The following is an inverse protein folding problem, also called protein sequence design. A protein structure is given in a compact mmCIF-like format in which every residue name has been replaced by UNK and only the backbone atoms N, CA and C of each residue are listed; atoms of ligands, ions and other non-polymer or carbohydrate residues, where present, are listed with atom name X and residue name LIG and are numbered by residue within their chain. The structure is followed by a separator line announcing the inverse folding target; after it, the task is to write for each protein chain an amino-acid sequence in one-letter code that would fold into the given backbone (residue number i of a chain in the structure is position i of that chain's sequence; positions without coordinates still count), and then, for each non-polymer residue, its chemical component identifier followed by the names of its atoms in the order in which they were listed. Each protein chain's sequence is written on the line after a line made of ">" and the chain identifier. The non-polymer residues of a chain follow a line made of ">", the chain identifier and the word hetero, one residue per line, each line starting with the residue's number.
data_IF_100224020009
#
_entry.id   IF_100224020009
#
_cell.length_a   1.000
_cell.length_b   1.000
_cell.length_c   1.000
_cell.angle_alpha   90.00
_cell.angle_beta   90.00
_cell.angle_gamma   90.00
#
_symmetry.space_group_name_H-M   'P 1'
#
loop_
_entity.id
_entity.type
_entity.pdbx_description
1 polymer ?
#
# COMPACT_ATOMS: atom_id res chain seq x y z
N UNK A 1 1.54 -11.00 4.88
CA UNK A 1 1.14 -9.72 4.26
C UNK A 1 1.58 -9.23 3.38
N UNK A 2 2.83 -8.63 3.05
CA UNK A 2 3.52 -8.52 2.16
C UNK A 2 3.01 -8.75 0.76
N UNK A 3 3.41 -9.76 0.50
CA UNK A 3 3.13 -10.82 -0.70
C UNK A 3 1.77 -10.65 -1.00
N UNK A 4 0.79 -10.58 -0.24
CA UNK A 4 -1.03 -10.55 -0.33
C UNK A 4 -0.74 -9.04 -1.01
N UNK A 5 -0.72 -8.05 -0.46
CA UNK A 5 -0.53 -7.08 -0.71
C UNK A 5 -0.21 -6.39 -2.35
N UNK A 6 1.26 -7.03 -2.40
CA UNK A 6 1.90 -6.95 -3.35
C UNK A 6 1.13 -7.88 -4.43
N UNK A 7 0.76 -8.86 -4.58
CA UNK A 7 -0.30 -9.90 -5.25
C UNK A 7 -1.55 -9.23 -5.81
N UNK A 8 -2.22 -8.21 -4.56
CA UNK A 8 -3.23 -7.55 -5.03
C UNK A 8 -3.11 -5.87 -6.24
N UNK A 9 -2.20 -5.25 -5.54
CA UNK A 9 -1.19 -4.52 -6.67
C UNK A 9 -1.34 -5.03 -8.15
N UNK A 10 -0.60 -6.57 -8.21
CA UNK A 10 -0.29 -6.94 -9.39
C UNK A 10 -1.75 -7.22 -10.17
N UNK A 11 -2.83 -8.03 -8.92
CA UNK A 11 -4.08 -7.86 -9.88
C UNK A 11 -4.99 -7.42 -10.26
N UNK A 12 -4.39 -6.18 -9.53
CA UNK A 12 -5.33 -4.81 -9.93
C UNK A 12 -4.97 -4.51 -11.34
N UNK A 13 -3.33 -4.17 -11.35
CA UNK A 13 -2.60 -3.70 -12.27
C UNK A 13 -2.52 -4.30 -14.09
N UNK A 14 -2.60 -5.57 -13.46
CA UNK A 14 -2.75 -6.71 -14.70
C UNK A 14 -4.46 -6.30 -15.06
N UNK A 15 -5.26 -6.43 -14.60
CA UNK A 15 -6.57 -6.57 -14.98
C UNK A 15 -7.07 -4.70 -15.39
N UNK A 16 -5.98 -3.72 -15.66
CA UNK A 16 -6.63 -2.27 -15.86
C UNK A 16 -7.08 -2.39 -17.29
N UNK A 17 -7.02 -3.10 -17.74
CA UNK A 17 -7.99 -2.65 -18.98
C UNK A 17 -9.45 -3.31 -19.13
N UNK A 18 -9.47 -4.11 -18.50
CA UNK A 18 -10.77 -4.51 -18.56
C UNK A 18 -11.26 -3.81 -17.52
N UNK A 19 -11.11 -3.20 -15.92
CA UNK A 19 -11.97 -2.11 -15.01
C UNK A 19 -11.97 -0.93 -16.19
N UNK A 20 -11.64 -0.49 -16.97
CA UNK A 20 -11.46 0.65 -17.55
C UNK A 20 -12.43 0.44 -18.46
N UNK A 21 -12.61 -0.40 -19.40
CA UNK A 21 -13.47 -0.85 -19.85
C UNK A 21 -15.00 -0.97 -19.56
N UNK A 22 -15.17 -1.65 -18.12
CA UNK A 22 -15.92 -1.85 -17.02
C UNK A 22 -16.92 -0.28 -17.43
N UNK A 23 -15.50 0.60 -16.40
CA UNK A 23 -16.11 1.70 -16.55
C UNK A 23 -15.92 2.53 -17.49
N UNK A 24 -15.77 2.24 -18.79
CA UNK A 24 -16.39 3.01 -20.01
C UNK A 24 -17.49 2.72 -20.48
N UNK A 25 -17.98 1.42 -20.40
CA UNK A 25 -19.59 1.15 -20.74
C UNK A 25 -20.45 1.20 -19.93
N UNK A 26 -20.47 1.64 -18.60
CA UNK A 26 -21.41 1.71 -17.47
C UNK A 26 -21.75 3.64 -17.33
N UNK A 27 -20.84 4.16 -18.45
CA UNK A 27 -21.40 5.72 -17.95
C UNK A 27 -21.17 5.94 -16.79
N UNK A 28 -20.36 5.61 -15.39
CA UNK A 28 -20.52 6.28 -14.27
C UNK A 28 -19.96 8.07 -14.48
N UNK A 29 -21.00 8.95 -13.69
CA UNK A 29 -21.16 10.17 -13.86
C UNK A 29 -19.56 10.54 -13.47
N UNK A 30 -18.58 10.26 -13.07
CA UNK A 30 -17.48 10.54 -12.68
C UNK A 30 -16.44 10.62 -14.00
N UNK A 31 -16.71 10.31 -14.80
CA UNK A 31 -15.65 10.19 -15.96
C UNK A 31 -16.14 10.74 -17.32
N UNK A 32 -14.96 12.00 -17.50
CA UNK A 32 -15.10 12.38 -18.56
C UNK A 32 -15.76 11.60 -19.68
N UNK A 33 -16.35 12.22 -20.90
CA UNK A 33 -16.74 11.20 -21.96
C UNK A 33 -15.46 11.12 -22.49
N UNK A 34 -15.57 10.42 -23.11
CA UNK A 34 -14.27 9.80 -24.29
C UNK A 34 -14.56 10.92 -25.25
N UNK A 35 -13.80 11.50 -25.84
CA UNK A 35 -14.40 13.08 -27.18
C UNK A 35 -14.50 11.59 -28.61
N UNK A 36 -15.01 11.22 -28.74
CA UNK A 36 -15.22 10.72 -30.43
C UNK A 36 -14.74 11.63 -31.05
N UNK A 37 -14.39 11.76 -32.37
CA UNK A 37 -14.57 12.80 -33.06
C UNK A 37 -15.67 12.89 -33.57
N UNK A 38 -16.58 13.69 -33.06
CA UNK A 38 -17.37 14.53 -34.02
C UNK A 38 -17.72 15.13 -35.13
N UNK A 39 -18.61 15.15 -35.78
CA UNK A 39 -18.99 15.82 -36.68
C UNK A 39 -18.23 17.48 -36.86
N UNK A 40 -18.57 18.08 -35.71
CA UNK A 40 -17.71 19.14 -35.27
C UNK A 40 -16.25 19.25 -35.51
N UNK A 41 -15.76 18.42 -34.73
CA UNK A 41 -14.13 18.08 -34.90
C UNK A 41 -13.54 18.16 -36.64
N UNK A 42 -14.82 17.27 -37.30
CA UNK A 42 -14.26 17.20 -38.74
C UNK A 42 -14.24 17.77 -39.55
N UNK A 43 -15.70 18.76 -39.62
CA UNK A 43 -16.12 20.21 -40.32
C UNK A 43 -14.67 21.17 -39.71
N UNK A 44 -13.67 21.23 -38.81
CA UNK A 44 -13.22 22.38 -37.91
C UNK A 44 -11.98 22.04 -38.55
N UNK A 45 -11.86 20.64 -38.84
CA UNK A 45 -10.18 19.96 -39.31
C UNK A 45 -10.40 20.41 -40.65
N UNK A 46 -10.81 19.73 -41.38
CA UNK A 46 -11.04 20.00 -42.86
C UNK A 46 -11.15 21.41 -43.04
N UNK A 47 -11.89 23.01 -42.49
CA UNK A 47 -12.03 24.10 -42.58
C UNK A 47 -10.41 24.69 -42.17
N UNK A 48 -9.75 24.19 -41.57
CA UNK A 48 -8.55 24.37 -41.03
C UNK A 48 -7.31 23.95 -42.21
N UNK A 49 -7.65 22.49 -42.53
CA UNK A 49 -6.46 22.23 -43.31
C UNK A 49 -6.53 22.81 -45.05
N UNK A 50 -7.74 23.55 -45.03
CA UNK A 50 -7.63 24.05 -46.38
C UNK A 50 -6.57 25.26 -46.59
N UNK A 51 -6.29 25.45 -45.31
CA UNK A 51 -5.20 26.44 -45.34
C UNK A 51 -4.04 26.36 -45.13
N UNK A 52 -3.55 25.18 -45.82
CA UNK A 52 -2.04 23.97 -44.92
C UNK A 52 -2.25 23.09 -46.62
N UNK A 53 -1.22 23.18 -47.09
CA UNK A 53 -0.28 22.16 -48.09
C UNK A 53 0.29 20.98 -47.47
N UNK A 54 0.05 19.74 -48.29
CA UNK A 54 0.40 17.99 -48.03
C UNK A 54 1.65 18.52 -48.54
N UNK A 55 2.21 17.73 -47.85
CA UNK A 55 3.69 17.89 -47.71
C UNK A 55 4.19 17.12 -49.08
N UNK A 56 5.41 16.72 -49.80
CA UNK A 56 5.60 16.22 -51.18
C UNK A 56 6.21 14.65 -50.74
N UNK A 57 7.30 15.03 -49.09
CA UNK A 57 7.56 13.94 -48.46
C UNK A 57 7.49 14.30 -46.83
N UNK A 58 8.07 13.55 -46.20
CA UNK A 58 8.48 13.92 -44.51
C UNK A 58 9.90 14.43 -44.67
N UNK A 59 10.67 14.76 -45.53
CA UNK A 59 11.63 15.49 -45.80
C UNK A 59 11.75 16.87 -45.94
N UNK A 60 9.99 17.23 -46.48
CA UNK A 60 9.57 18.69 -46.67
C UNK A 60 9.43 19.43 -45.49
N UNK A 61 11.05 19.74 -44.70
CA UNK A 61 10.51 20.34 -43.90
C UNK A 61 9.86 21.76 -43.41
N UNK A 62 9.64 22.70 -44.63
CA UNK A 62 9.21 23.88 -44.62
C UNK A 62 7.30 23.56 -44.79
N UNK A 63 7.06 22.64 -45.31
CA UNK A 63 5.47 22.37 -45.37
C UNK A 63 5.04 21.32 -44.09
N UNK A 64 6.00 20.97 -43.46
CA UNK A 64 6.24 20.23 -41.91
C UNK A 64 5.52 21.20 -40.82
N UNK A 65 6.87 22.03 -41.07
CA UNK A 65 6.79 23.26 -39.93
C UNK A 65 5.43 23.66 -39.92
N UNK A 66 4.81 24.33 -41.82
CA UNK A 66 3.69 25.27 -41.66
C UNK A 66 2.30 24.24 -40.92
N UNK A 67 2.38 22.61 -41.21
CA UNK A 67 1.23 21.57 -40.06
C UNK A 67 1.48 21.48 -39.26
N UNK A 68 2.72 21.69 -38.46
CA UNK A 68 2.91 22.23 -36.87
C UNK A 68 1.51 22.74 -36.50
N UNK A 69 1.55 24.00 -36.55
CA UNK A 69 0.31 25.08 -36.45
C UNK A 69 -1.10 24.51 -36.46
N UNK A 70 -1.52 23.69 -37.44
CA UNK A 70 -2.68 23.09 -37.28
C UNK A 70 -2.28 22.05 -36.22
N UNK A 71 -1.37 21.11 -35.74
CA UNK A 71 -1.06 19.97 -35.24
C UNK A 71 -1.14 20.28 -33.47
N UNK A 72 -0.42 21.51 -33.02
CA UNK A 72 -0.65 22.29 -31.89
C UNK A 72 -2.03 22.75 -31.17
N UNK A 73 -2.79 22.36 -32.08
CA UNK A 73 -4.33 23.16 -31.80
C UNK A 73 -5.14 22.12 -31.86
N UNK A 74 -4.49 20.70 -31.61
CA UNK A 74 -5.21 19.24 -31.18
C UNK A 74 -4.95 19.35 -29.42
N UNK A 75 -6.07 18.22 -28.88
CA UNK A 75 -5.28 18.21 -27.89
C UNK A 75 -3.98 17.43 -27.06
N UNK A 76 -3.80 17.24 -26.08
CA UNK A 76 -2.48 16.73 -25.63
C UNK A 76 -2.70 15.10 -26.02
N UNK A 77 -3.71 14.90 -26.24
CA UNK A 77 -4.04 13.24 -26.22
C UNK A 77 -4.64 12.79 -27.41
N UNK A 78 -4.58 13.56 -28.53
CA UNK A 78 -4.77 13.38 -29.92
C UNK A 78 -3.61 13.29 -30.87
N UNK A 79 -3.44 12.31 -31.96
CA UNK A 79 -2.81 12.00 -32.46
C UNK A 79 -2.85 12.53 -34.24
N UNK A 80 -2.91 12.91 -34.89
CA UNK A 80 -2.78 13.53 -36.66
C UNK A 80 -1.80 12.97 -37.29
N UNK A 81 -2.27 11.89 -38.30
CA UNK A 81 -1.39 11.53 -39.37
C UNK A 81 -1.96 11.99 -40.40
N UNK A 82 -0.96 12.21 -41.53
CA UNK A 82 -1.62 12.99 -42.92
C UNK A 82 -0.63 12.32 -44.01
N UNK A 83 -1.47 11.11 -44.97
CA UNK A 83 -0.63 9.70 -45.52
C UNK A 83 -1.27 10.82 -47.06
N UNK A 84 -0.62 10.37 -47.93
CA UNK A 84 -0.73 10.48 -49.19
C UNK A 84 -2.43 10.08 -49.79
N UNK A 85 -3.07 10.62 -50.30
CA UNK A 85 -4.11 9.89 -50.74
C UNK A 85 -4.31 8.20 -52.03
N UNK A 86 -3.35 8.66 -53.18
CA UNK A 86 -2.95 7.48 -54.04
C UNK A 86 -1.86 6.94 -53.44
N UNK A 87 -0.76 6.53 -52.81
CA UNK A 87 0.20 5.99 -52.40
C UNK A 87 0.08 5.46 -51.41
N UNK A 88 -0.69 6.12 -50.48
CA UNK A 88 -0.84 5.84 -48.51
C UNK A 88 0.85 5.99 -47.93
N UNK A 89 1.54 6.72 -48.78
CA UNK A 89 2.46 7.04 -47.55
C UNK A 89 2.31 8.05 -47.17
N UNK A 90 3.34 8.20 -46.00
CA UNK A 90 3.19 8.89 -44.70
C UNK A 90 4.01 10.33 -45.12
N UNK A 91 3.20 11.68 -44.51
CA UNK A 91 3.75 12.83 -45.07
C UNK A 91 4.28 13.28 -44.20
N UNK A 92 3.17 13.77 -42.88
CA UNK A 92 3.71 14.58 -41.72
C UNK A 92 2.54 13.77 -40.68
N UNK A 93 3.02 14.15 -39.23
CA UNK A 93 2.07 13.57 -38.21
C UNK A 93 2.95 14.38 -36.99
N UNK A 94 1.49 14.09 -36.11
CA UNK A 94 2.41 14.00 -34.44
C UNK A 94 1.59 13.56 -33.54
N UNK A 95 2.47 12.49 -32.98
CA UNK A 95 2.19 11.66 -31.91
C UNK A 95 1.34 12.58 -30.90
N UNK A 96 0.75 11.96 -30.28
CA UNK A 96 -0.11 12.53 -28.94
C UNK A 96 1.14 13.30 -28.00
N UNK A 97 1.09 14.18 -27.32
CA UNK A 97 2.31 15.19 -26.91
C UNK A 97 2.09 14.48 -25.51
N UNK A 98 0.74 14.06 -25.21
CA UNK A 98 0.80 12.90 -23.34
C UNK A 98 1.66 12.18 -23.16
N UNK A 99 2.36 11.65 -24.52
CA UNK A 99 3.02 10.42 -24.59
C UNK A 99 4.77 10.87 -24.54
N UNK A 100 4.81 12.15 -24.67
CA UNK A 100 6.57 13.11 -24.29
C UNK A 100 6.53 13.72 -22.78
N UNK A 101 5.56 13.25 -22.15
CA UNK A 101 5.46 13.88 -20.67
C UNK A 101 6.18 12.48 -19.75
N UNK A 102 6.68 13.27 -18.62
CA UNK A 102 7.45 12.26 -17.78
C UNK A 102 7.29 11.35 -17.44
N UNK A 103 5.93 11.58 -16.81
CA UNK A 103 4.50 11.19 -16.44
C UNK A 103 4.12 9.65 -16.97
N UNK A 104 4.33 9.52 -18.22
CA UNK A 104 3.96 8.27 -19.53
C UNK A 104 5.27 8.01 -19.67
N UNK A 105 6.76 8.06 -19.74
CA UNK A 105 7.90 7.62 -19.78
C UNK A 105 7.96 6.91 -18.77
N UNK A 106 7.70 6.74 -17.52
CA UNK A 106 7.73 6.12 -16.31
C UNK A 106 7.10 4.66 -16.45
N UNK A 107 5.96 4.96 -17.12
CA UNK A 107 5.46 3.34 -17.19
C UNK A 107 6.11 2.95 -18.41
N UNK A 108 6.62 3.38 -19.44
CA UNK A 108 7.35 2.75 -20.56
C UNK A 108 8.24 1.83 -19.96
N UNK A 109 9.27 2.84 -19.62
CA UNK A 109 11.05 2.56 -18.31
C UNK A 109 10.45 0.98 -17.34
N UNK A 110 9.40 0.79 -16.96
CA UNK A 110 9.21 0.15 -16.06
C UNK A 110 8.56 -1.03 -17.19
N UNK A 111 8.13 -1.36 -18.44
CA UNK A 111 8.23 -2.16 -19.36
C UNK A 111 6.64 -2.68 -19.07
N UNK A 112 5.84 -1.85 -18.73
CA UNK A 112 4.06 -1.59 -19.07
C UNK A 112 4.12 -0.95 -20.55
N UNK A 113 3.47 -1.98 -21.81
CA UNK A 113 3.36 -1.03 -22.79
C UNK A 113 2.32 -0.27 -22.84
N UNK A 114 2.11 0.80 -22.95
CA UNK A 114 0.79 1.75 -22.81
C UNK A 114 -0.40 1.22 -24.14
N UNK A 115 0.71 -0.17 -24.97
CA UNK A 115 -0.31 0.17 -26.34
C UNK A 115 -1.23 -1.64 -26.01
N UNK A 116 -0.57 -1.83 -25.02
CA UNK A 116 -1.34 -3.60 -24.93
C UNK A 116 -2.63 -3.21 -24.28
N UNK A 117 -3.68 -3.21 -25.05
CA UNK A 117 -5.05 -3.24 -24.89
C UNK A 117 -5.57 -1.64 -24.77
N UNK A 118 -4.84 -0.66 -25.25
CA UNK A 118 -5.66 0.81 -25.62
C UNK A 118 -6.05 0.18 -27.22
N UNK A 119 -7.70 0.34 -27.37
CA UNK A 119 -8.68 0.68 -27.78
C UNK A 119 -8.16 2.10 -28.40
N UNK A 120 -6.99 1.93 -29.35
CA UNK A 120 -6.84 2.97 -30.13
C UNK A 120 -7.99 2.97 -31.26
N UNK A 121 -8.83 4.38 -30.56
CA UNK A 121 -9.63 4.71 -31.47
C UNK A 121 -9.28 5.16 -32.60
N UNK A 122 -9.07 4.81 -33.73
CA UNK A 122 -8.64 5.07 -35.19
C UNK A 122 -9.55 5.77 -35.89
N UNK A 123 -9.74 6.89 -36.20
CA UNK A 123 -10.45 7.42 -37.15
C UNK A 123 -9.77 7.82 -38.50
N UNK A 124 -10.83 7.37 -39.83
CA UNK A 124 -9.95 7.63 -40.85
C UNK A 124 -11.04 8.29 -42.33
N UNK A 125 -10.40 9.48 -42.47
CA UNK A 125 -11.05 10.36 -43.30
C UNK A 125 -10.38 11.16 -44.11
N UNK A 126 -10.66 11.05 -45.61
CA UNK A 126 -10.06 12.02 -46.53
C UNK A 126 -10.54 13.75 -46.32
N UNK A 127 -9.94 14.19 -46.88
CA UNK A 127 -9.81 15.91 -46.00
C UNK A 127 -9.24 16.36 -47.01
N UNK A 128 -10.00 17.23 -47.40
CA UNK A 128 -9.25 18.19 -48.25
C UNK A 128 -8.03 19.22 -47.54
N UNK A 129 -6.89 19.70 -48.31
CA UNK A 129 -6.13 20.44 -48.65
C UNK A 129 -5.94 21.61 -49.12
N UNK A 130 -5.34 22.57 -49.28
CA UNK A 130 -4.95 23.52 -50.34
C UNK A 130 -4.17 22.83 -51.78
N UNK A 131 -3.21 22.47 -51.43
CA UNK A 131 -2.80 21.36 -52.77
C UNK A 131 -3.30 20.23 -53.40
N UNK A 132 -4.68 19.52 -52.51
CA UNK A 132 -5.27 18.80 -53.00
C UNK A 132 -5.36 17.74 -51.95
N UNK A 133 -5.90 16.28 -52.17
CA UNK A 133 -6.57 15.09 -51.04
C UNK A 133 -5.71 14.50 -50.36
N UNK A 134 -5.90 14.40 -49.28
CA UNK A 134 -4.84 13.55 -48.32
C UNK A 134 -6.24 12.30 -47.43
N UNK A 135 -5.09 11.46 -47.03
CA UNK A 135 -5.70 10.26 -46.11
C UNK A 135 -5.41 11.25 -44.50
N UNK A 136 -6.27 11.65 -43.76
CA UNK A 136 -6.18 11.85 -42.24
C UNK A 136 -6.58 10.94 -41.45
N UNK A 137 -5.83 10.08 -40.41
CA UNK A 137 -5.80 9.46 -39.59
C UNK A 137 -6.07 10.45 -38.33
N UNK A 138 -6.78 9.96 -37.63
CA UNK A 138 -6.60 10.30 -35.96
C UNK A 138 -6.82 9.43 -35.23
N UNK A 139 -5.67 9.66 -34.15
CA UNK A 139 -6.16 8.58 -33.24
C UNK A 139 -6.05 8.92 -31.93
N UNK A 140 -7.11 8.83 -31.04
CA UNK A 140 -7.38 9.63 -29.66
C UNK A 140 -6.37 8.43 -28.48
N UNK A 141 -6.02 9.11 -27.77
CA UNK A 141 -5.35 8.01 -26.70
C UNK A 141 -6.44 8.73 -25.17
N UNK A 142 -7.34 9.12 -24.78
CA UNK A 142 -8.16 9.98 -23.75
C UNK A 142 -8.38 8.74 -22.54
N UNK A 143 -7.84 7.09 -22.93
CA UNK A 143 -8.05 6.39 -21.68
C UNK A 143 -7.08 6.14 -20.79
N UNK A 144 -5.49 7.35 -21.89
CA UNK A 144 -4.52 7.07 -20.86
C UNK A 144 -4.83 7.66 -19.84
N UNK A 145 -5.95 9.08 -19.69
CA UNK A 145 -5.56 9.97 -18.46
C UNK A 145 -6.34 9.19 -17.26
N UNK A 146 -6.86 8.20 -17.07
CA UNK A 146 -7.34 7.18 -16.62
C UNK A 146 -6.34 6.49 -15.77
N UNK A 147 -5.09 6.14 -16.56
CA UNK A 147 -4.04 4.97 -16.60
C UNK A 147 -3.22 5.48 -15.18
N UNK A 148 -2.61 6.56 -14.80
CA UNK A 148 -2.58 7.54 -14.07
C UNK A 148 -3.07 7.56 -12.69
N UNK A 149 -4.26 7.89 -12.95
CA UNK A 149 -5.42 7.78 -11.32
C UNK A 149 -5.43 6.73 -10.80
N UNK A 150 -5.72 5.56 -12.03
CA UNK A 150 -5.63 4.46 -11.21
C UNK A 150 -4.43 3.72 -10.98
N UNK A 151 -3.47 4.03 -11.45
CA UNK A 151 -1.97 3.38 -10.63
C UNK A 151 -2.38 4.16 -9.46
N UNK A 152 -2.24 5.42 -9.03
CA UNK A 152 -2.09 6.06 -7.78
C UNK A 152 -3.45 5.31 -6.80
N UNK A 153 -4.44 5.11 -7.77
CA UNK A 153 -5.53 4.32 -6.69
C UNK A 153 -5.30 2.80 -6.08
N UNK A 154 -5.08 2.12 -7.03
CA UNK A 154 -4.45 1.07 -6.76
C UNK A 154 -2.97 0.83 -5.45
N UNK A 155 -2.34 1.52 -6.04
CA UNK A 155 -0.85 2.08 -4.83
C UNK A 155 -1.53 2.19 -3.98
N UNK A 156 -2.50 3.22 -3.56
CA UNK A 156 -3.02 3.70 -2.04
C UNK A 156 -3.97 2.55 -1.87
N UNK A 157 -4.51 2.00 -2.30
CA UNK A 157 -5.59 0.76 -1.73
C UNK A 157 -4.55 -0.31 -1.40
N UNK A 158 -3.24 -0.84 -1.93
CA UNK A 158 -2.73 -1.53 -1.57
C UNK A 158 -1.93 -1.17 -0.37
N UNK A 159 -1.20 -0.20 -0.39
CA UNK A 159 -0.58 0.03 0.71
C UNK A 159 -1.60 0.23 1.68
N UNK A 160 -2.56 1.12 1.78
CA UNK A 160 -3.65 1.14 2.20
C UNK A 160 -4.15 0.10 3.69
N UNK A 161 -4.31 -0.79 2.72
CA UNK A 161 -4.44 -2.28 3.00
C UNK A 161 -3.50 -3.03 3.84
N UNK A 162 -2.21 -2.88 3.34
CA UNK A 162 -1.23 -3.12 4.20
C UNK A 162 -1.19 -2.73 5.67
N UNK A 163 -1.05 -1.23 5.52
CA UNK A 163 -1.24 -0.66 6.61
C UNK A 163 -2.30 -1.16 7.86
N UNK A 164 -3.13 -1.77 7.86
CA UNK A 164 -4.65 -1.66 8.32
C UNK A 164 -4.01 -3.26 8.74
N UNK A 165 -3.74 -3.80 8.20
CA UNK A 165 -3.32 -5.36 8.69
C UNK A 165 -2.27 -5.00 9.30
N UNK A 166 -1.07 -4.00 9.52
CA UNK A 166 -0.39 -4.01 9.91
C UNK A 166 -0.86 -3.30 11.51
N UNK A 167 -1.13 -2.73 11.54
CA UNK A 167 -1.58 -2.11 13.02
C UNK A 167 -2.86 -2.84 12.71
N UNK A 168 -3.75 -3.85 13.03
CA UNK A 168 -4.46 -4.63 13.45
C UNK A 168 -3.32 -5.59 14.18
N UNK A 169 -2.38 -6.49 13.85
CA UNK A 169 -1.23 -7.10 14.38
C UNK A 169 -1.00 -6.45 15.45
N UNK A 170 -0.25 -5.10 15.26
CA UNK A 170 0.55 -4.24 16.55
C UNK A 170 -0.55 -4.14 17.55
N UNK A 171 -1.52 -3.70 17.21
CA UNK A 171 -2.66 -3.59 18.08
C UNK A 171 -3.26 -4.91 19.15
N UNK A 172 -2.77 -6.19 18.61
CA UNK A 172 -3.13 -7.56 18.93
C UNK A 172 -1.79 -7.50 19.98
N UNK A 173 -0.63 -7.35 19.15
CA UNK A 173 0.48 -8.00 20.13
C UNK A 173 0.55 -6.72 21.48
N UNK A 174 0.15 -5.70 21.12
CA UNK A 174 0.49 -4.36 22.11
C UNK A 174 -0.65 -4.70 23.74
N UNK A 175 -1.90 -5.39 23.35
CA UNK A 175 -2.90 -6.00 23.80
C UNK A 175 -2.00 -7.38 25.20
N UNK A 176 -1.44 -7.83 24.70
CA UNK A 176 -0.29 -8.75 25.19
C UNK A 176 0.27 -8.58 25.66
N UNK A 177 1.39 -7.53 25.56
CA UNK A 177 2.11 -6.52 26.38
C UNK A 177 1.61 -5.88 27.29
N UNK A 178 0.42 -5.00 27.29
CA UNK A 178 -0.09 -4.68 28.29
C UNK A 178 -0.57 -5.72 29.33
N UNK A 179 -1.13 -6.97 29.03
CA UNK A 179 -1.78 -7.97 29.99
C UNK A 179 -0.53 -8.34 30.84
N UNK A 180 0.64 -8.60 30.10
CA UNK A 180 2.11 -9.43 30.74
C UNK A 180 2.72 -8.25 31.73
N UNK A 181 2.54 -6.62 31.46
CA UNK A 181 2.62 -5.93 32.55
C UNK A 181 1.77 -5.76 33.63
N UNK A 182 0.55 -6.06 33.32
CA UNK A 182 -0.93 -6.03 34.53
C UNK A 182 0.11 -7.57 35.63
N UNK A 183 -0.13 -8.53 35.26
CA UNK A 183 0.52 -9.19 36.17
C UNK A 183 1.74 -9.37 36.74
N UNK A 184 2.94 -8.55 36.08
CA UNK A 184 4.15 -8.12 36.51
C UNK A 184 3.59 -7.29 37.76
N UNK A 185 2.80 -6.19 37.56
CA UNK A 185 2.31 -5.35 38.79
C UNK A 185 1.78 -6.02 40.02
N UNK A 186 1.24 -7.13 39.77
CA UNK A 186 0.26 -8.17 40.18
C UNK A 186 1.10 -8.90 41.25
N UNK A 187 2.31 -9.70 40.82
CA UNK A 187 3.66 -10.64 41.46
C UNK A 187 4.10 -9.59 42.58
N UNK A 188 4.74 -7.67 41.90
CA UNK A 188 5.45 -7.39 42.44
C UNK A 188 4.33 -6.73 43.96
N UNK A 189 2.81 -6.33 43.94
CA UNK A 189 2.16 -6.46 44.70
C UNK A 189 2.11 -7.69 46.00
N UNK A 190 2.87 -8.86 45.56
CA UNK A 190 2.65 -9.70 46.18
C UNK A 190 2.08 -11.05 46.10
N UNK A 191 0.62 -10.96 45.63
CA UNK A 191 -0.21 -11.37 44.57
C UNK A 191 0.90 -12.25 43.85
N UNK A 192 0.96 -13.93 44.22
CA UNK A 192 1.47 -14.89 43.06
C UNK A 192 0.47 -16.00 43.48
N UNK A 193 -0.69 -16.03 43.17
CA UNK A 193 -2.16 -16.94 43.50
C UNK A 193 -1.85 -17.35 42.23
N UNK A 194 -2.16 -16.71 41.20
CA UNK A 194 -2.69 -16.80 39.63
C UNK A 194 -1.24 -16.70 38.78
N UNK A 195 -1.73 -17.83 37.92
CA UNK A 195 -0.97 -18.40 36.60
C UNK A 195 -0.58 -17.64 35.78
N UNK A 196 0.67 -16.59 35.15
CA UNK A 196 0.34 -15.91 34.25
C UNK A 196 -0.08 -16.63 32.89
N UNK A 197 -1.00 -15.57 32.39
CA UNK A 197 -1.53 -16.30 31.24
C UNK A 197 -0.35 -16.77 29.99
N UNK A 198 -0.33 -17.57 29.69
CA UNK A 198 1.03 -17.44 28.51
C UNK A 198 -0.07 -18.17 27.31
N UNK A 199 0.30 -17.07 26.40
CA UNK A 199 -0.62 -17.57 24.90
C UNK A 199 0.07 -16.87 23.95
N UNK A 200 0.41 -18.01 22.98
CA UNK A 200 1.58 -17.84 21.72
C UNK A 200 2.44 -18.55 21.95
N UNK A 201 3.29 -18.75 20.55
CA UNK A 201 4.50 -19.38 20.60
C UNK A 201 5.84 -18.82 19.92
N UNK A 202 5.40 -16.99 19.94
CA UNK A 202 6.46 -16.06 19.72
C UNK A 202 7.38 -15.17 21.18
N UNK A 203 8.19 -14.96 21.41
CA UNK A 203 8.83 -14.52 22.33
C UNK A 203 8.19 -13.67 23.34
N UNK A 204 6.64 -12.92 22.91
CA UNK A 204 5.91 -13.02 24.13
C UNK A 204 5.82 -13.65 24.86
N UNK A 205 5.02 -15.16 24.40
CA UNK A 205 4.67 -16.14 24.80
C UNK A 205 5.80 -16.83 25.43
N UNK A 206 7.36 -17.09 24.89
CA UNK A 206 8.28 -17.38 25.71
C UNK A 206 8.49 -16.04 27.04
N UNK A 207 8.53 -15.15 26.92
CA UNK A 207 8.60 -14.91 28.32
C UNK A 207 7.56 -14.00 28.76
N UNK A 208 6.02 -14.70 28.79
CA UNK A 208 5.05 -15.01 29.85
C UNK A 208 5.63 -16.30 30.20
N UNK A 209 5.93 -17.23 29.77
CA UNK A 209 6.54 -18.62 30.41
C UNK A 209 7.27 -18.36 31.25
N UNK A 210 8.61 -17.93 31.03
CA UNK A 210 9.48 -17.70 31.98
C UNK A 210 9.15 -17.01 33.06
N UNK A 211 7.93 -15.47 33.21
CA UNK A 211 7.21 -15.27 34.12
C UNK A 211 6.46 -15.92 35.17
N UNK A 212 5.90 -17.11 34.29
CA UNK A 212 5.04 -18.31 35.14
C UNK A 212 6.02 -19.04 36.42
N UNK A 213 7.40 -19.07 35.52
CA UNK A 213 8.29 -20.21 36.24
C UNK A 213 9.17 -19.25 37.18
N UNK A 214 9.08 -17.85 37.16
CA UNK A 214 9.82 -16.52 38.14
C UNK A 214 8.56 -17.10 39.44
N UNK A 215 7.36 -16.55 39.16
CA UNK A 215 6.36 -15.94 39.75
C UNK A 215 6.50 -17.71 40.87
N UNK A 216 6.33 -19.03 40.73
CA UNK A 216 6.65 -20.47 40.87
C UNK A 216 7.67 -20.70 41.93
N UNK A 217 8.70 -19.86 41.49
CA UNK A 217 10.26 -20.06 42.28
C UNK A 217 9.89 -19.02 43.32
N UNK A 218 9.80 -17.52 43.21
CA UNK A 218 9.55 -16.74 44.37
C UNK A 218 8.59 -17.24 45.19
N UNK A 219 7.03 -17.88 44.67
CA UNK A 219 6.36 -18.62 45.80
C UNK A 219 6.56 -19.71 46.80
N UNK A 220 7.48 -20.41 46.09
CA UNK A 220 8.41 -21.54 46.80
C UNK A 220 9.22 -21.11 47.68
N UNK A 221 10.35 -19.85 47.11
CA UNK A 221 11.03 -19.38 48.17
C UNK A 221 10.30 -18.52 49.60
N UNK A 222 9.48 -18.32 49.39
CA UNK A 222 8.59 -17.10 50.36
C UNK A 222 8.01 -18.52 51.31
N UNK A 223 7.46 -19.71 50.85
CA UNK A 223 7.15 -20.71 51.24
C UNK A 223 8.21 -21.21 52.46
N UNK A 224 9.29 -21.70 52.21
CA UNK A 224 10.62 -22.20 52.51
C UNK A 224 10.79 -21.04 54.02
N UNK A 225 11.02 -19.41 53.02
CA UNK A 225 11.41 -18.94 54.39
C UNK A 225 10.44 -19.07 55.48
N UNK A 226 9.17 -18.80 55.35
CA UNK A 226 8.09 -19.06 56.01
C UNK A 226 8.09 -20.12 57.30
N UNK A 227 8.22 -21.69 56.45
CA UNK A 227 8.70 -22.51 57.22
C UNK A 227 9.73 -22.61 58.06
N UNK A 228 11.36 -21.86 57.60
CA UNK A 228 12.48 -21.98 58.52
C UNK A 228 11.77 -20.28 59.35
N UNK A 229 11.49 -19.70 59.08
CA UNK A 229 11.01 -18.81 60.69
C UNK A 229 10.11 -19.31 61.57
N UNK A 230 9.27 -20.27 60.96
CA UNK A 230 8.12 -20.87 61.60
C UNK A 230 8.91 -21.79 62.89
N UNK A 231 10.08 -22.87 62.39
CA UNK A 231 10.64 -23.48 62.87
C UNK A 231 11.60 -22.98 64.19
N UNK A 232 12.34 -21.46 63.40
CA UNK A 232 13.09 -20.89 64.26
C UNK A 232 11.69 -20.43 65.63
N UNK A 233 11.38 -19.73 65.56
CA UNK A 233 10.27 -19.57 66.62
C UNK A 233 9.91 -20.98 67.56
N UNK A 234 9.36 -21.67 67.19
CA UNK A 234 9.51 -22.96 68.03
C UNK A 234 10.49 -23.67 68.27
N UNK A 235 11.96 -23.59 68.17
CA UNK A 235 12.99 -23.93 68.58
C UNK A 235 13.27 -22.72 69.65
N UNK A 236 13.33 -21.26 69.55
CA UNK A 236 13.03 -20.42 70.72
C UNK A 236 12.18 -20.63 71.70
N UNK A 237 10.95 -20.97 71.48
CA UNK A 237 10.21 -21.36 72.45
C UNK A 237 10.65 -22.49 73.49
N UNK A 238 11.05 -23.36 72.87
CA UNK A 238 10.93 -24.77 73.35
C UNK A 238 12.23 -24.99 74.10
N UNK A 239 13.62 -23.91 73.75
CA UNK A 239 15.00 -23.24 74.48
C UNK A 239 14.20 -22.28 75.73
N UNK A 240 13.07 -21.64 75.40
CA UNK A 240 12.91 -20.81 76.18
C UNK A 240 12.07 -21.45 77.69
N UNK A 241 11.45 -22.58 77.24
CA UNK A 241 11.01 -23.15 78.19
C UNK A 241 11.89 -24.49 78.93
N UNK A 242 13.06 -24.88 78.48
CA UNK A 242 13.66 -25.54 78.68
C UNK A 242 15.15 -24.96 79.59
N UNK A 243 15.45 -23.75 79.14
CA UNK A 243 16.03 -22.76 80.34
C UNK A 243 15.15 -22.32 81.44
N UNK A 244 14.28 -22.15 81.35
CA UNK A 244 13.14 -21.70 82.76
C UNK A 244 13.20 -22.54 83.87
N UNK A 245 13.31 -23.52 83.52
CA UNK A 245 13.45 -24.47 84.56
C UNK A 245 14.57 -24.64 85.23
N UNK A 246 15.77 -25.08 84.55
CA UNK A 246 17.02 -24.97 85.42
C UNK A 246 16.85 -23.47 86.24
N UNK A 247 16.87 -22.57 85.85
CA UNK A 247 16.96 -20.95 85.99
C UNK A 247 15.88 -20.72 87.34
N UNK A 248 14.96 -21.86 87.09
CA UNK A 248 14.27 -21.03 88.51
C UNK A 248 14.38 -22.22 89.75
N UNK A 249 15.26 -22.95 89.62
CA UNK A 249 15.59 -24.09 90.48
C UNK A 249 17.29 -23.25 91.40
N UNK A 250 17.91 -22.75 89.88
CA UNK A 250 19.00 -21.76 90.88
C UNK A 250 18.42 -20.80 91.54
N UNK A 251 17.70 -20.11 90.97
CA UNK A 251 17.30 -19.11 91.58
C UNK A 251 16.45 -19.41 92.85
N UNK A 252 16.00 -20.66 92.99
CA UNK A 252 15.61 -21.40 94.60
C UNK A 252 16.45 -21.19 95.48
N UNK A 253 17.48 -21.71 94.83
CA UNK A 253 18.86 -21.95 95.54
C UNK A 253 19.80 -21.04 95.88
N UNK A 254 19.49 -19.84 95.65
CA UNK A 254 20.24 -18.64 95.59
C UNK A 254 19.12 -17.81 96.99
N UNK A 255 17.82 -18.34 96.83
CA UNK A 255 17.04 -16.86 98.30
C UNK A 255 16.64 -18.64 99.40
N UNK A 256 17.61 -19.62 99.51
CA UNK A 256 17.67 -19.93 100.93
C UNK A 256 18.81 -19.27 101.51
N UNK A 257 18.61 -18.57 102.77
CA UNK A 257 19.51 -18.18 103.65
C UNK A 257 20.52 -18.70 104.25
#
# INVERSE_FOLDING_TARGET
>A
SALLCLGLFHTLWANKWYVLHVITETNLPIMLPVPQPDENFWTMLGTEALNYDIPDSESDTEAVEKLQSLFDRLDDYTGLYVYGLEDGIYRAGQYPRCMGKERFRFFFDVGYSLTDGVTEQRHERNTEFKNGYATVIVTFYHSSIFIFPYFLFSLFLSVGLFLLILLFFINRKMKQVVLLKQEILRMSAGDLSTPVASSGVDEIGVLSRELDHLRLTLDQNIRQEQEAHQSNRELIAALSHDLRTPLTVLHGYLDIP
#
